data_IF_274088798698
#
_entry.id   IF_274088798698
#
_cell.length_a   1.000
_cell.length_b   1.000
_cell.length_c   1.000
_cell.angle_alpha   90.00
_cell.angle_beta   90.00
_cell.angle_gamma   90.00
#
_symmetry.space_group_name_H-M   'P 1'
#
loop_
_entity.id
_entity.type
_entity.pdbx_description
1 polymer ?
#
# COMPACT_ATOMS: atom_id res chain seq x y z
N UNK A 1 -2.01 34.93 -19.48
CA UNK A 1 -2.47 33.66 -18.65
C UNK A 1 -1.32 32.46 -18.46
N UNK A 2 -0.43 32.46 -17.13
CA UNK A 2 0.78 31.90 -17.56
C UNK A 2 0.33 30.52 -17.25
N UNK A 3 0.02 29.37 -18.11
CA UNK A 3 0.16 28.03 -17.99
C UNK A 3 1.82 26.98 -17.44
N UNK A 4 1.80 27.19 -16.37
CA UNK A 4 2.77 26.66 -15.62
C UNK A 4 3.13 24.87 -15.96
N UNK A 5 4.53 24.97 -16.66
CA UNK A 5 4.90 23.74 -17.18
C UNK A 5 5.15 22.77 -15.84
N UNK A 6 4.38 21.70 -15.89
CA UNK A 6 4.59 20.39 -15.17
C UNK A 6 5.57 20.00 -15.09
N UNK A 7 6.68 19.68 -15.77
CA UNK A 7 7.67 18.77 -16.41
C UNK A 7 8.78 19.43 -15.06
N UNK A 8 8.54 20.25 -14.29
CA UNK A 8 9.40 20.89 -13.78
C UNK A 8 9.63 20.92 -12.25
N UNK A 9 8.47 20.56 -11.63
CA UNK A 9 8.48 20.78 -9.92
C UNK A 9 7.11 19.94 -9.57
N UNK A 10 7.93 18.99 -8.32
CA UNK A 10 7.39 17.82 -7.77
C UNK A 10 6.48 18.40 -6.65
N UNK A 11 5.52 19.33 -7.42
CA UNK A 11 4.56 19.77 -6.29
C UNK A 11 3.05 19.42 -6.85
N UNK A 12 2.61 18.77 -5.74
CA UNK A 12 0.78 18.76 -6.32
C UNK A 12 0.45 20.05 -7.17
N UNK A 13 -0.55 19.69 -7.97
CA UNK A 13 -1.77 20.23 -8.30
C UNK A 13 -3.28 21.07 -7.22
N UNK A 14 -2.96 22.22 -7.18
CA UNK A 14 -4.17 22.34 -5.96
C UNK A 14 -5.67 22.34 -7.12
N UNK A 15 -6.73 21.81 -6.47
CA UNK A 15 -8.53 21.91 -7.39
C UNK A 15 -8.61 23.19 -7.90
N UNK A 16 -8.10 24.21 -6.52
CA UNK A 16 -8.63 25.53 -7.08
C UNK A 16 -8.11 26.34 -8.26
N UNK A 17 -6.84 25.90 -8.63
CA UNK A 17 -6.09 26.39 -9.80
C UNK A 17 -6.36 25.84 -11.01
N UNK A 18 -6.64 26.42 -12.32
CA UNK A 18 -7.14 25.93 -13.35
C UNK A 18 -6.09 25.02 -13.49
N UNK A 19 -6.16 23.75 -14.52
CA UNK A 19 -4.90 22.92 -14.50
C UNK A 19 -4.77 23.09 -16.14
N UNK A 20 -3.42 22.60 -16.41
CA UNK A 20 -3.60 22.36 -17.65
C UNK A 20 -4.27 22.40 -19.00
N UNK A 21 -4.72 23.59 -19.74
CA UNK A 21 -5.69 23.70 -20.53
C UNK A 21 -6.14 22.71 -21.41
N UNK A 22 -7.51 22.21 -21.56
CA UNK A 22 -7.66 20.74 -22.50
C UNK A 22 -7.29 19.40 -21.40
N UNK A 23 -6.13 19.72 -20.67
CA UNK A 23 -6.21 18.11 -19.83
C UNK A 23 -7.48 17.78 -18.91
N UNK A 24 -7.89 16.81 -18.75
CA UNK A 24 -8.85 16.37 -17.60
C UNK A 24 -8.00 15.97 -16.12
N UNK A 25 -8.39 16.30 -15.19
CA UNK A 25 -7.70 15.81 -14.09
C UNK A 25 -8.33 14.52 -14.05
N UNK A 26 -7.42 13.54 -13.85
CA UNK A 26 -7.54 12.19 -13.68
C UNK A 26 -6.55 11.10 -13.18
N UNK A 27 -6.56 10.21 -12.45
CA UNK A 27 -5.79 9.47 -12.42
C UNK A 27 -4.34 8.91 -13.25
N UNK A 28 -4.69 8.49 -14.12
CA UNK A 28 -3.99 8.52 -15.05
C UNK A 28 -3.52 9.88 -15.42
N UNK A 29 -3.66 11.41 -15.31
CA UNK A 29 -2.79 12.38 -15.72
C UNK A 29 -2.05 13.19 -13.96
N UNK A 30 -2.36 12.90 -13.04
CA UNK A 30 -1.88 13.16 -11.99
C UNK A 30 -0.63 12.03 -11.37
N UNK A 31 0.30 13.02 -10.73
CA UNK A 31 1.40 11.89 -10.55
C UNK A 31 0.95 10.99 -8.84
N UNK A 32 -0.43 10.45 -9.10
CA UNK A 32 -1.35 9.99 -7.64
C UNK A 32 -0.66 8.50 -8.12
N UNK A 33 -0.51 7.73 -6.73
CA UNK A 33 0.38 5.90 -6.61
C UNK A 33 -1.32 5.74 -7.31
N UNK A 34 -1.05 4.63 -7.99
CA UNK A 34 -2.52 3.93 -8.36
C UNK A 34 -3.44 3.29 -7.22
N UNK A 35 -2.85 3.12 -6.41
CA UNK A 35 -3.28 2.88 -4.73
C UNK A 35 -4.16 3.94 -3.80
N UNK A 36 -4.09 5.07 -4.36
CA UNK A 36 -5.31 5.88 -3.97
C UNK A 36 -6.37 6.10 -5.12
N UNK A 37 -6.38 5.69 -5.77
CA UNK A 37 -7.27 6.09 -6.94
C UNK A 37 -8.07 4.48 -7.52
N UNK A 38 -7.86 3.76 -6.61
CA UNK A 38 -8.73 2.17 -6.39
C UNK A 38 -10.37 2.10 -6.04
N UNK A 39 -11.10 3.73 -5.61
CA UNK A 39 -11.83 3.57 -5.02
C UNK A 39 -12.90 3.39 -6.05
N UNK A 40 -12.59 3.98 -7.26
CA UNK A 40 -13.73 3.97 -8.40
C UNK A 40 -13.79 2.58 -8.99
N UNK A 41 -13.36 1.57 -8.58
CA UNK A 41 -13.43 0.52 -9.19
C UNK A 41 -14.02 -0.65 -8.72
N UNK A 42 -14.86 -1.39 -9.09
CA UNK A 42 -15.94 -2.89 -8.72
C UNK A 42 -14.71 -3.66 -7.97
N UNK A 43 -15.00 -4.53 -6.86
CA UNK A 43 -14.11 -5.44 -6.43
C UNK A 43 -15.11 -7.10 -6.34
N UNK A 44 -14.60 -7.90 -6.43
CA UNK A 44 -15.32 -9.11 -5.98
C UNK A 44 -14.24 -9.94 -4.85
N UNK A 45 -14.89 -10.39 -4.07
CA UNK A 45 -13.85 -11.31 -3.31
C UNK A 45 -13.49 -12.85 -3.77
N UNK A 46 -12.16 -13.04 -3.43
CA UNK A 46 -11.35 -13.87 -3.77
C UNK A 46 -11.73 -15.08 -2.61
N UNK A 47 -12.38 -15.93 -3.67
CA UNK A 47 -12.90 -17.49 -2.73
C UNK A 47 -11.56 -18.20 -2.99
N UNK A 48 -10.69 -18.85 -3.76
CA UNK A 48 -9.60 -19.56 -3.63
C UNK A 48 -8.66 -19.34 -2.63
N UNK A 49 -8.99 -20.31 -1.43
CA UNK A 49 -8.12 -20.27 -0.12
C UNK A 49 -6.49 -20.19 -0.40
N UNK A 50 -6.15 -20.98 -1.63
CA UNK A 50 -4.44 -20.92 -2.14
C UNK A 50 -4.12 -19.72 -2.41
N UNK A 51 -5.07 -18.79 -3.57
CA UNK A 51 -4.43 -17.91 -4.17
C UNK A 51 -4.50 -16.67 -2.92
N UNK A 52 -5.45 -17.54 -1.91
CA UNK A 52 -5.59 -15.69 -0.84
C UNK A 52 -4.25 -16.22 0.18
N UNK A 53 -4.16 -17.25 0.65
CA UNK A 53 -3.17 -17.41 1.06
C UNK A 53 -1.63 -17.10 0.70
N UNK A 54 -1.55 -17.20 -0.79
CA UNK A 54 -0.17 -16.71 -1.52
C UNK A 54 0.30 -15.26 -1.53
N UNK A 55 -1.13 -14.52 -1.85
CA UNK A 55 -1.45 -13.40 -2.00
C UNK A 55 -1.13 -12.33 -0.15
N UNK A 56 -1.61 -12.91 0.82
CA UNK A 56 -1.45 -12.81 2.08
C UNK A 56 0.43 -12.82 2.62
N UNK A 57 0.91 -14.07 2.35
CA UNK A 57 2.31 -14.40 2.98
C UNK A 57 2.74 -13.22 1.68
N UNK A 58 3.21 -13.35 0.79
CA UNK A 58 3.69 -12.40 0.01
C UNK A 58 3.67 -10.77 0.19
N UNK A 59 2.68 -10.38 0.67
CA UNK A 59 1.98 -9.08 1.40
C UNK A 59 2.88 -8.89 2.23
N UNK A 60 3.17 -9.78 3.11
CA UNK A 60 3.48 -9.92 4.71
C UNK A 60 4.58 -9.54 4.32
N UNK A 61 4.94 -10.78 3.54
CA UNK A 61 6.76 -10.80 3.53
C UNK A 61 7.49 -10.08 2.67
N UNK A 62 6.62 -8.71 1.87
CA UNK A 62 6.86 -7.47 1.72
C UNK A 62 7.21 -6.58 2.46
N UNK A 63 6.21 -6.15 3.46
CA UNK A 63 6.46 -5.57 4.47
C UNK A 63 7.62 -5.86 5.63
N UNK A 64 8.36 -7.05 5.54
CA UNK A 64 9.21 -7.34 6.32
C UNK A 64 10.14 -7.40 5.89
N UNK A 65 10.62 -7.29 4.18
CA UNK A 65 11.21 -6.69 3.48
C UNK A 65 11.68 -5.62 3.29
N UNK A 66 10.95 -4.70 3.33
CA UNK A 66 10.82 -2.86 3.31
C UNK A 66 11.40 -2.25 4.81
N UNK A 67 10.91 -3.48 6.11
CA UNK A 67 11.20 -2.63 7.23
C UNK A 67 13.45 -3.11 6.91
N UNK A 68 13.55 -4.50 6.52
CA UNK A 68 15.38 -4.94 6.48
C UNK A 68 15.70 -4.37 5.57
N UNK A 69 15.05 -3.49 4.52
CA UNK A 69 15.64 -2.46 3.47
C UNK A 69 16.32 -1.43 4.37
N UNK A 70 15.27 -0.94 5.11
CA UNK A 70 15.57 0.66 5.67
C UNK A 70 16.29 0.05 6.94
N UNK A 71 16.91 -1.08 7.11
CA UNK A 71 18.13 -1.04 8.03
C UNK A 71 17.24 -0.83 9.60
N UNK A 72 15.96 -1.20 9.93
CA UNK A 72 15.18 -0.92 11.29
C UNK A 72 14.86 -2.50 11.66
N UNK A 73 15.65 -3.14 11.30
CA UNK A 73 15.14 -5.09 11.69
C UNK A 73 15.64 -5.28 13.65
N UNK A 74 16.63 -4.41 13.47
CA UNK A 74 17.01 -4.35 15.45
C UNK A 74 15.96 -4.00 16.04
N UNK A 75 15.51 -2.70 15.49
CA UNK A 75 14.74 -1.71 16.55
C UNK A 75 13.31 -2.26 16.44
N UNK A 76 12.69 -2.85 15.55
CA UNK A 76 11.20 -3.22 15.02
C UNK A 76 11.13 -4.62 15.27
N UNK A 77 10.20 -4.92 15.99
CA UNK A 77 9.23 -6.86 15.97
C UNK A 77 9.41 -7.16 14.79
N UNK A 78 9.65 -8.04 14.91
CA UNK A 78 9.33 -9.03 13.54
C UNK A 78 8.18 -9.03 12.71
N UNK A 79 8.18 -8.92 11.07
CA UNK A 79 6.41 -8.98 11.05
C UNK A 79 6.15 -10.65 10.64
N UNK A 80 4.79 -10.89 11.02
CA UNK A 80 4.54 -12.35 10.85
C UNK A 80 2.94 -12.14 10.67
N UNK A 81 2.07 -13.02 9.39
CA UNK A 81 0.84 -13.35 9.04
C UNK A 81 0.62 -13.61 10.49
N UNK A 82 -0.90 -13.07 10.87
CA UNK A 82 -1.95 -13.25 11.91
C UNK A 82 -3.21 -13.61 11.12
N UNK A 83 -3.59 -12.79 10.45
CA UNK A 83 -5.34 -13.22 9.77
C UNK A 83 -5.22 -12.46 8.80
N UNK A 84 -5.80 -13.04 7.60
CA UNK A 84 -6.16 -12.64 6.33
C UNK A 84 -7.67 -11.75 6.96
N UNK A 85 -7.65 -10.36 6.82
CA UNK A 85 -8.96 -9.98 6.74
C UNK A 85 -9.85 -9.57 5.61
N UNK A 86 -9.11 -9.71 4.03
CA UNK A 86 -10.18 -9.23 3.24
C UNK A 86 -9.07 -9.46 1.88
N UNK A 87 -9.57 -9.97 0.73
CA UNK A 87 -8.73 -10.30 -0.22
C UNK A 87 -9.94 -9.92 -1.70
N UNK A 88 -9.65 -9.00 -1.88
CA UNK A 88 -11.15 -8.99 -3.21
C UNK A 88 -10.46 -8.53 -4.69
N UNK A 89 -10.78 -8.76 -5.77
CA UNK A 89 -9.77 -8.65 -6.69
C UNK A 89 -10.67 -7.62 -7.63
N UNK A 90 -9.90 -6.50 -8.00
CA UNK A 90 -10.94 -5.63 -9.24
C UNK A 90 -11.19 -6.47 -10.34
N UNK A 91 -12.57 -5.68 -10.43
CA UNK A 91 -13.30 -6.28 -11.71
C UNK A 91 -12.83 -5.79 -13.23
N UNK A 92 -12.08 -4.50 -13.01
CA UNK A 92 -12.32 -4.00 -14.47
C UNK A 92 -11.49 -4.35 -15.47
N UNK A 93 -12.05 -4.83 -16.37
CA UNK A 93 -11.39 -5.58 -17.25
C UNK A 93 -10.45 -5.28 -18.44
N UNK A 94 -10.87 -3.31 -18.58
CA UNK A 94 -10.28 -2.50 -19.46
C UNK A 94 -9.01 -2.08 -19.07
N UNK A 95 -8.60 -2.10 -17.83
CA UNK A 95 -7.44 -1.13 -17.51
C UNK A 95 -6.27 -1.85 -16.96
N UNK A 96 -6.53 -3.01 -16.50
CA UNK A 96 -5.73 -4.05 -16.27
C UNK A 96 -5.70 -4.44 -17.30
N UNK A 97 -4.23 -5.03 -17.60
CA UNK A 97 -3.75 -5.76 -18.04
C UNK A 97 -3.39 -7.33 -17.48
N UNK A 98 -3.51 -7.50 -16.03
CA UNK A 98 -3.10 -8.11 -14.86
C UNK A 98 -3.87 -8.38 -13.93
N UNK A 99 -4.02 -9.23 -13.31
CA UNK A 99 -5.09 -9.42 -12.17
C UNK A 99 -4.36 -8.23 -11.20
N UNK A 100 -5.12 -7.66 -10.46
CA UNK A 100 -4.61 -6.55 -8.74
C UNK A 100 -6.25 -7.07 -7.90
N UNK A 101 -5.53 -7.20 -6.91
CA UNK A 101 -6.23 -7.96 -5.77
C UNK A 101 -5.75 -6.66 -4.86
N UNK A 102 -6.85 -6.73 -3.79
CA UNK A 102 -6.83 -5.69 -3.07
C UNK A 102 -6.70 -6.63 -1.94
N UNK A 103 -5.37 -6.93 -0.69
CA UNK A 103 -4.76 -7.03 0.38
C UNK A 103 -5.11 -6.24 1.46
N UNK A 104 -6.18 -7.01 2.33
CA UNK A 104 -6.05 -6.80 3.69
C UNK A 104 -5.36 -7.65 4.60
N UNK A 105 -4.98 -7.50 5.59
CA UNK A 105 -4.04 -8.59 6.61
C UNK A 105 -3.76 -8.20 7.82
N UNK A 106 -3.70 -8.69 9.43
CA UNK A 106 -3.46 -8.50 10.40
C UNK A 106 -2.05 -9.32 10.74
N UNK A 107 -1.10 -8.59 11.65
CA UNK A 107 0.11 -8.79 11.53
C UNK A 107 0.05 -9.67 13.07
N UNK A 108 0.73 -10.48 13.61
CA UNK A 108 0.70 -11.27 15.11
C UNK A 108 1.65 -10.47 15.42
N UNK A 109 1.24 -10.35 17.07
CA UNK A 109 2.13 -10.01 18.57
C UNK A 109 3.46 -10.73 18.13
N UNK A 110 4.33 -9.77 18.42
CA UNK A 110 4.59 -8.52 18.87
C UNK A 110 4.23 -7.51 18.39
N UNK A 111 4.86 -7.50 16.87
CA UNK A 111 4.48 -6.62 15.29
C UNK A 111 3.25 -5.81 15.72
N UNK A 112 2.08 -6.53 15.73
CA UNK A 112 0.73 -6.21 15.27
C UNK A 112 0.52 -5.12 14.33
N UNK A 113 -1.19 -5.14 13.84
CA UNK A 113 -1.77 -4.20 13.11
C UNK A 113 -2.23 -4.46 11.93
N UNK A 114 -2.89 -3.45 11.30
CA UNK A 114 -3.63 -3.63 10.27
C UNK A 114 -3.49 -3.77 9.24
N UNK A 115 -2.63 -4.30 7.65
CA UNK A 115 -2.37 -3.19 6.74
C UNK A 115 -2.90 -3.94 4.93
N UNK A 116 -3.12 -2.95 4.53
CA UNK A 116 -3.79 -3.00 3.42
C UNK A 116 -2.64 -2.67 2.19
N UNK A 117 -2.38 -3.52 1.44
CA UNK A 117 -1.67 -3.02 -0.23
C UNK A 117 -2.60 -3.33 -1.45
N UNK A 118 -2.31 -3.31 -2.37
CA UNK A 118 -2.47 -3.94 -3.92
C UNK A 118 -1.36 -4.46 -4.68
N UNK A 119 -1.70 -5.68 -4.74
CA UNK A 119 -1.16 -6.89 -5.30
C UNK A 119 -1.48 -6.80 -6.55
N UNK A 120 -0.37 -7.25 -7.37
CA UNK A 120 -0.58 -7.47 -9.18
C UNK A 120 -0.03 -9.10 -9.11
N UNK A 121 -0.82 -9.57 -9.64
CA UNK A 121 -0.38 -11.10 -10.50
C UNK A 121 0.13 -10.78 -12.18
N UNK A 122 0.83 -11.11 -12.83
CA UNK A 122 1.39 -11.06 -13.65
C UNK A 122 1.77 -12.31 -14.35
N UNK A 123 1.30 -13.33 -15.40
CA UNK A 123 2.00 -14.54 -15.39
C UNK A 123 2.46 -15.04 -14.30
N UNK A 124 1.66 -15.65 -13.41
CA UNK A 124 2.00 -16.36 -12.09
C UNK A 124 3.01 -15.83 -11.78
N UNK A 125 3.74 -14.63 -11.46
CA UNK A 125 4.44 -13.67 -10.53
C UNK A 125 3.89 -12.90 -10.15
N UNK A 126 3.93 -12.77 -8.71
CA UNK A 126 3.52 -11.26 -7.68
C UNK A 126 4.23 -10.44 -7.54
N UNK A 127 3.50 -9.51 -7.62
CA UNK A 127 4.14 -7.60 -7.37
C UNK A 127 3.64 -6.88 -6.56
N UNK A 128 4.09 -5.78 -6.01
CA UNK A 128 3.38 -4.90 -4.94
C UNK A 128 2.95 -3.96 -6.24
N UNK A 129 1.37 -3.58 -6.28
CA UNK A 129 0.81 -2.41 -7.09
C UNK A 129 0.76 -1.24 -6.61
N UNK A 130 1.34 -1.09 -5.31
CA UNK A 130 1.15 0.36 -4.24
C UNK A 130 2.39 0.57 -4.19
N UNK A 131 2.35 1.67 -3.85
CA UNK A 131 3.33 2.58 -3.71
C UNK A 131 4.12 2.51 -1.84
N UNK A 132 3.09 2.54 -1.46
CA UNK A 132 3.07 2.02 0.52
C UNK A 132 2.21 0.91 0.90
N UNK A 133 2.69 0.49 1.71
CA UNK A 133 1.45 -0.14 2.64
C UNK A 133 0.69 0.84 3.63
N UNK A 134 -1.16 0.91 3.65
CA UNK A 134 -1.39 1.48 4.69
C UNK A 134 -1.99 1.09 5.71
N UNK A 135 -1.59 1.83 6.80
CA UNK A 135 -1.86 0.86 8.02
C UNK A 135 -3.48 1.67 8.35
N UNK A 136 -4.37 0.85 8.58
CA UNK A 136 -5.44 0.91 8.60
C UNK A 136 -6.30 1.21 10.18
N UNK A 137 -5.19 0.81 11.19
CA UNK A 137 -5.20 0.77 12.35
C UNK A 137 -4.62 1.54 13.31
N UNK A 138 -4.66 2.41 14.62
CA UNK A 138 -3.69 3.52 15.13
C UNK A 138 -2.97 2.73 15.61
N UNK A 139 -1.26 2.99 15.06
CA UNK A 139 -0.17 2.55 16.17
C UNK A 139 -0.08 3.36 17.05
N UNK A 140 -0.06 4.40 17.29
CA UNK A 140 -0.12 5.20 18.70
C UNK A 140 1.33 5.80 18.44
N UNK A 141 1.95 5.03 19.79
CA UNK A 141 3.51 5.17 20.35
C UNK A 141 3.93 4.58 20.25
N UNK A 142 3.64 2.81 19.10
CA UNK A 142 4.42 1.92 19.10
C UNK A 142 5.55 1.90 17.82
N UNK A 143 5.60 2.86 17.32
CA UNK A 143 6.64 3.34 16.25
C UNK A 143 7.61 4.21 16.74
N UNK A 144 7.66 4.78 17.89
CA UNK A 144 8.68 6.05 18.22
C UNK A 144 10.12 6.10 18.42
N UNK A 145 10.56 4.79 18.22
CA UNK A 145 11.78 4.84 18.12
C UNK A 145 12.30 4.49 16.53
N UNK A 146 11.22 5.45 15.39
CA UNK A 146 11.87 5.36 14.48
C UNK A 146 11.39 7.36 14.12
N UNK A 147 12.67 7.70 13.21
CA UNK A 147 12.53 9.36 13.37
C UNK A 147 11.80 9.54 11.60
N UNK A 148 12.26 8.35 10.71
CA UNK A 148 10.84 8.94 9.62
C UNK A 148 9.60 8.85 9.67
N UNK A 149 8.95 9.26 9.39
CA UNK A 149 7.58 9.25 9.57
C UNK A 149 6.97 7.83 9.30
N UNK A 150 7.22 7.42 7.78
CA UNK A 150 6.37 6.76 7.12
C UNK A 150 6.63 5.24 8.00
N UNK A 151 7.86 4.84 8.88
CA UNK A 151 8.34 3.81 9.97
C UNK A 151 7.63 3.94 10.60
N UNK A 152 7.47 4.81 11.40
CA UNK A 152 6.21 4.99 12.62
C UNK A 152 5.04 4.26 12.49
N UNK A 153 5.04 4.27 11.39
CA UNK A 153 3.38 3.16 11.11
C UNK A 153 3.79 1.79 10.86
N UNK A 154 4.61 1.33 10.47
CA UNK A 154 4.43 0.58 9.98
C UNK A 154 5.59 -1.16 11.44
N UNK A 155 6.64 0.34 12.24
CA UNK A 155 7.37 -0.20 13.11
C UNK A 155 6.77 -0.66 13.95
N UNK A 156 6.68 -1.61 14.89
CA UNK A 156 6.72 -1.17 16.47
C UNK A 156 7.61 -1.95 17.38
N UNK A 157 8.16 -1.24 17.68
CA UNK A 157 9.92 -1.04 18.80
C UNK A 157 9.39 -2.18 19.94
N UNK A 158 10.88 -2.94 20.23
CA UNK A 158 11.13 -3.76 20.89
C UNK A 158 10.65 -3.41 22.16
N UNK A 159 11.17 -2.30 22.50
CA UNK A 159 11.70 -1.91 23.62
C UNK A 159 10.50 -1.65 24.67
N UNK A 160 9.10 -1.44 23.96
CA UNK A 160 8.00 -1.32 24.67
C UNK A 160 7.02 -2.78 24.94
N UNK A 161 7.31 -2.76 26.63
CA UNK A 161 7.35 -4.07 27.38
C UNK A 161 5.32 -3.47 27.32
N UNK A 162 4.73 -4.31 26.47
CA UNK A 162 3.29 -4.57 26.18
C UNK A 162 2.28 -4.86 27.11
#
# INVERSE_FOLDING_TARGET
>A
MDYKDFNNSKRGSSLLRRFEAGIKRTCKTLPIPFQYCICQYATSAVTDEKLRQKLATFAVEQLDLLLQSEGVSSSCENVKLKKILSINQYTSTSMFENQIFDVTFEVAPPARGKFQIPVRLKQGKLALAGATFLRLDRYNDMGDCMSKGVLRSYCTCKNRVH
#
